data_IF_386537250642
#
_entry.id   IF_386537250642
#
_cell.length_a   1.000
_cell.length_b   1.000
_cell.length_c   1.000
_cell.angle_alpha   90.00
_cell.angle_beta   90.00
_cell.angle_gamma   90.00
#
_symmetry.space_group_name_H-M   'P 1'
#
loop_
_entity.id
_entity.type
_entity.pdbx_description
1 polymer ?
#
# COMPACT_ATOMS: atom_id res chain seq x y z
N UNK A 1 -21.81 -54.71 -25.63
CA UNK A 1 -21.45 -54.41 -24.28
C UNK A 1 -20.21 -53.96 -23.94
N UNK A 2 -19.38 -53.95 -25.03
CA UNK A 2 -17.73 -52.97 -25.18
C UNK A 2 -18.26 -51.46 -25.11
N UNK A 3 -19.18 -50.82 -25.76
CA UNK A 3 -19.84 -49.68 -25.26
C UNK A 3 -20.13 -48.94 -24.14
N UNK A 4 -20.62 -49.95 -23.15
CA UNK A 4 -21.15 -49.52 -21.76
C UNK A 4 -19.70 -49.53 -21.15
N UNK A 5 -18.67 -50.46 -21.11
CA UNK A 5 -17.64 -50.35 -20.62
C UNK A 5 -16.79 -49.27 -20.82
N UNK A 6 -16.98 -48.73 -22.08
CA UNK A 6 -16.49 -47.49 -22.37
C UNK A 6 -16.77 -46.41 -21.18
N UNK A 7 -18.22 -46.09 -21.48
CA UNK A 7 -19.07 -44.93 -20.65
C UNK A 7 -18.57 -45.35 -19.12
N UNK A 8 -18.66 -46.47 -18.51
CA UNK A 8 -18.33 -46.35 -17.26
C UNK A 8 -17.20 -45.84 -16.78
N UNK A 9 -16.06 -46.37 -17.63
CA UNK A 9 -14.75 -46.02 -17.71
C UNK A 9 -14.12 -44.24 -17.71
N UNK A 10 -15.51 -43.78 -18.46
CA UNK A 10 -14.87 -42.51 -18.98
C UNK A 10 -15.46 -41.00 -17.48
N UNK A 11 -16.71 -42.17 -17.42
CA UNK A 11 -17.48 -41.16 -16.16
C UNK A 11 -16.58 -41.59 -14.55
N UNK A 12 -15.73 -42.69 -14.36
CA UNK A 12 -15.01 -42.75 -13.42
C UNK A 12 -13.51 -41.98 -13.46
N UNK A 13 -13.20 -41.38 -14.59
CA UNK A 13 -11.86 -40.49 -14.60
C UNK A 13 -12.24 -39.11 -14.38
N UNK A 14 -13.67 -38.74 -14.70
CA UNK A 14 -14.33 -37.66 -14.38
C UNK A 14 -14.40 -37.67 -13.35
N UNK A 15 -14.90 -37.92 -11.88
CA UNK A 15 -15.31 -38.15 -10.48
C UNK A 15 -13.55 -37.89 -9.68
N UNK A 16 -12.63 -38.35 -10.10
CA UNK A 16 -11.24 -38.47 -9.54
C UNK A 16 -10.77 -36.67 -9.54
N UNK A 17 -11.30 -35.69 -10.08
CA UNK A 17 -10.84 -34.66 -10.74
C UNK A 17 -10.79 -33.50 -9.17
N UNK A 18 -12.26 -33.79 -8.27
CA UNK A 18 -12.35 -32.61 -7.48
C UNK A 18 -11.83 -32.92 -6.25
N UNK A 19 -10.55 -32.81 -5.52
CA UNK A 19 -10.00 -32.36 -4.83
C UNK A 19 -10.16 -31.08 -4.30
N UNK A 20 -11.56 -30.54 -4.09
CA UNK A 20 -10.98 -29.00 -3.72
C UNK A 20 -10.15 -28.50 -2.60
N UNK A 21 -8.83 -28.48 -2.81
CA UNK A 21 -7.88 -27.62 -1.58
C UNK A 21 -8.11 -26.61 -0.89
N UNK A 22 -8.56 -27.08 0.51
CA UNK A 22 -9.17 -26.09 0.82
C UNK A 22 -8.27 -24.55 0.87
N UNK A 23 -8.36 -23.76 0.65
CA UNK A 23 -7.72 -22.40 0.92
C UNK A 23 -6.91 -22.33 2.11
N UNK A 24 -5.83 -21.79 1.69
CA UNK A 24 -4.29 -21.98 2.57
C UNK A 24 -4.80 -20.53 3.51
N UNK A 25 -4.76 -20.59 4.66
CA UNK A 25 -4.83 -19.74 5.91
C UNK A 25 -4.48 -18.77 5.23
N UNK A 26 -5.02 -17.32 5.67
CA UNK A 26 -4.47 -16.37 5.28
C UNK A 26 -3.40 -15.91 6.03
N UNK A 27 -2.18 -15.16 6.06
CA UNK A 27 -1.36 -15.09 6.87
C UNK A 27 -1.50 -13.25 6.66
N UNK A 28 -1.56 -12.53 7.29
CA UNK A 28 -1.53 -11.25 7.75
C UNK A 28 -0.13 -10.69 8.26
N UNK A 29 0.86 -9.72 7.70
CA UNK A 29 1.60 -9.02 7.99
C UNK A 29 1.82 -7.48 8.30
N UNK A 30 1.67 -6.96 9.31
CA UNK A 30 1.67 -5.26 9.07
C UNK A 30 2.60 -4.89 9.62
N UNK A 31 3.43 -4.01 8.52
CA UNK A 31 4.47 -3.45 8.83
C UNK A 31 4.04 -1.56 8.73
N UNK A 32 4.69 -1.08 10.35
CA UNK A 32 4.49 0.05 10.69
C UNK A 32 5.84 0.87 10.91
N UNK A 33 6.45 2.25 10.69
CA UNK A 33 7.36 2.84 10.57
C UNK A 33 7.05 3.78 11.07
N UNK A 34 8.11 4.43 11.81
CA UNK A 34 7.52 5.80 12.93
C UNK A 34 8.71 6.98 12.02
N UNK A 35 7.92 7.94 11.97
CA UNK A 35 8.07 9.36 11.41
C UNK A 35 8.91 9.21 9.22
N UNK A 36 7.98 8.02 8.88
CA UNK A 36 8.35 7.57 7.68
C UNK A 36 7.59 8.33 6.63
N UNK A 37 8.12 9.63 6.31
CA UNK A 37 7.11 10.68 5.17
C UNK A 37 7.24 9.97 3.72
N UNK A 38 6.35 10.48 2.91
CA UNK A 38 6.08 10.12 1.43
C UNK A 38 7.43 10.15 0.53
N UNK A 39 8.43 11.92 1.17
CA UNK A 39 9.97 11.98 -0.19
C UNK A 39 10.96 11.03 0.62
N UNK A 40 10.77 9.92 1.26
CA UNK A 40 11.76 9.16 1.81
C UNK A 40 11.84 7.46 0.98
N UNK A 41 10.29 7.47 0.23
CA UNK A 41 10.42 6.18 -0.41
C UNK A 41 10.64 6.33 -1.81
N UNK A 42 11.26 5.16 -2.76
CA UNK A 42 11.44 5.43 -3.95
C UNK A 42 10.50 5.10 -4.82
N UNK A 43 9.01 4.69 -4.50
CA UNK A 43 8.16 4.20 -5.65
C UNK A 43 7.22 5.40 -5.27
N UNK A 44 7.70 6.49 -4.41
CA UNK A 44 6.96 7.95 -4.35
C UNK A 44 7.99 9.05 -4.73
N UNK A 45 9.07 8.86 -5.20
CA UNK A 45 10.10 9.61 -6.44
C UNK A 45 11.18 9.81 -5.06
N UNK A 46 11.82 9.60 -4.16
CA UNK A 46 12.66 9.28 -3.15
C UNK A 46 13.61 9.69 -4.40
N UNK A 47 14.87 10.33 -4.77
CA UNK A 47 15.95 10.80 -5.15
C UNK A 47 17.25 10.12 -4.80
N UNK A 48 17.21 10.09 -3.16
CA UNK A 48 18.23 10.09 -2.19
C UNK A 48 18.26 8.48 -1.56
N UNK A 49 17.28 8.31 -1.38
CA UNK A 49 16.89 7.34 -0.46
C UNK A 49 16.55 5.93 -1.52
N UNK A 50 17.63 4.80 -1.32
CA UNK A 50 17.00 3.57 -2.16
C UNK A 50 16.17 2.38 -0.93
N UNK A 51 14.47 1.94 -1.67
CA UNK A 51 13.63 1.45 -0.94
C UNK A 51 13.71 0.01 -2.11
N UNK A 52 14.41 -1.01 -2.39
CA UNK A 52 14.65 -1.79 -3.02
C UNK A 52 12.77 -2.73 -3.01
N UNK A 53 13.22 -2.83 -1.78
CA UNK A 53 11.96 -3.62 -1.03
C UNK A 53 10.57 -3.73 -0.84
N UNK A 54 10.42 -1.89 -0.69
CA UNK A 54 9.39 -1.21 -0.36
C UNK A 54 8.98 -0.91 -2.13
N UNK A 55 10.20 -0.55 -2.81
CA UNK A 55 9.24 -0.42 -4.23
C UNK A 55 9.03 -1.63 -5.10
N UNK A 56 9.80 -3.06 -4.50
CA UNK A 56 8.83 -4.24 -5.53
C UNK A 56 7.62 -4.64 -4.82
N UNK A 57 7.16 -4.37 -3.18
CA UNK A 57 6.44 -4.27 -3.13
C UNK A 57 5.04 -3.77 -3.36
N UNK A 58 5.69 -2.45 -3.63
CA UNK A 58 4.38 -1.79 -4.17
C UNK A 58 3.95 -1.97 -5.61
N UNK A 59 5.00 -2.61 -5.98
CA UNK A 59 4.79 -3.28 -7.84
C UNK A 59 4.23 -4.05 -8.08
N UNK A 60 3.99 -5.36 -6.88
CA UNK A 60 3.95 -6.60 -7.15
C UNK A 60 2.43 -6.18 -6.25
N UNK A 61 2.22 -5.40 -5.48
CA UNK A 61 0.77 -5.43 -4.95
C UNK A 61 0.19 -3.70 -4.93
N UNK A 62 -0.24 -3.18 -4.03
CA UNK A 62 -1.33 -1.92 -4.46
C UNK A 62 -0.46 -1.15 -4.02
N UNK A 63 -0.39 0.33 -4.36
CA UNK A 63 0.39 1.54 -3.88
C UNK A 63 -0.87 2.19 -3.49
N UNK A 64 -0.90 3.51 -2.25
CA UNK A 64 -2.09 4.59 -2.11
C UNK A 64 -1.16 5.73 -2.38
N UNK A 65 -1.78 6.62 -3.47
CA UNK A 65 -1.52 7.65 -4.03
C UNK A 65 -1.55 9.35 -3.51
N UNK A 66 -2.61 8.93 -2.76
CA UNK A 66 -3.01 10.13 -2.23
C UNK A 66 -2.63 10.62 -0.87
N UNK A 67 -1.56 10.02 -0.76
CA UNK A 67 -1.18 10.84 0.42
C UNK A 67 -0.68 12.45 0.27
N UNK A 68 -1.19 12.91 1.51
CA UNK A 68 -0.68 14.80 1.21
C UNK A 68 1.06 14.26 1.48
N UNK A 69 1.72 15.01 0.76
CA UNK A 69 3.56 15.10 1.18
C UNK A 69 3.40 16.27 2.21
N UNK A 70 3.16 16.82 2.70
CA UNK A 70 3.02 17.73 4.11
C UNK A 70 2.03 17.03 4.94
N UNK A 71 2.56 16.77 6.42
CA UNK A 71 1.48 16.84 7.25
C UNK A 71 2.37 18.15 8.37
N UNK A 72 0.92 18.28 8.95
CA UNK A 72 1.11 19.05 10.21
C UNK A 72 -0.27 18.68 11.07
N UNK A 73 0.70 18.97 12.48
CA UNK A 73 -0.42 18.42 13.37
C UNK A 73 -0.71 19.52 14.69
N UNK A 74 -1.74 20.03 15.15
CA UNK A 74 -1.35 21.12 16.01
C UNK A 74 -1.28 20.19 17.78
N UNK A 75 -0.13 20.42 18.28
CA UNK A 75 0.76 19.90 19.09
C UNK A 75 -0.10 20.30 20.32
N UNK A 76 -0.68 21.77 20.11
CA UNK A 76 -1.31 22.08 21.71
C UNK A 76 -2.83 21.20 21.78
N UNK A 77 -3.41 20.99 20.84
CA UNK A 77 -4.90 20.95 20.99
C UNK A 77 -4.74 18.99 20.93
N UNK A 78 -3.70 18.54 20.28
CA UNK A 78 -3.17 16.99 19.67
C UNK A 78 -2.29 16.19 20.28
N UNK A 79 -2.19 16.37 21.46
CA UNK A 79 -1.07 15.30 22.17
C UNK A 79 -0.90 13.65 21.60
N UNK A 80 -1.69 13.60 20.46
CA UNK A 80 -1.44 11.75 19.96
C UNK A 80 -1.65 12.20 18.68
N UNK A 81 -1.34 13.45 17.88
CA UNK A 81 -1.08 14.22 16.23
C UNK A 81 -2.69 13.27 15.43
N UNK A 82 -3.66 12.89 16.09
CA UNK A 82 -4.75 12.73 15.03
C UNK A 82 -4.99 13.43 14.09
N UNK A 83 -4.77 14.82 14.14
CA UNK A 83 -5.34 15.91 12.96
C UNK A 83 -4.50 16.73 12.30
N UNK A 84 -4.60 15.99 11.04
CA UNK A 84 -4.05 17.25 10.06
C UNK A 84 -4.69 18.60 10.32
N UNK A 85 -3.95 19.33 9.96
CA UNK A 85 -4.43 20.94 9.92
C UNK A 85 -4.00 21.21 8.65
N UNK A 86 -2.81 20.30 7.63
CA UNK A 86 -3.20 21.14 6.37
C UNK A 86 -4.55 21.04 5.57
N UNK A 87 -5.16 19.87 6.15
CA UNK A 87 -6.48 19.62 5.42
C UNK A 87 -7.48 21.14 5.46
N UNK A 88 -7.52 21.45 6.98
CA UNK A 88 -8.38 22.58 7.52
C UNK A 88 -7.58 23.99 7.21
N UNK A 89 -6.80 24.35 6.66
CA UNK A 89 -5.90 25.71 6.37
C UNK A 89 -5.30 25.50 4.90
N UNK A 90 -5.75 25.18 4.03
CA UNK A 90 -4.80 24.98 3.07
C UNK A 90 -4.37 26.13 2.51
N UNK A 91 -5.07 27.11 2.47
CA UNK A 91 -4.54 29.11 2.18
C UNK A 91 -3.22 28.84 3.04
N UNK A 92 -3.28 28.52 4.23
CA UNK A 92 -1.79 29.09 4.92
C UNK A 92 -0.93 27.90 4.77
N UNK A 93 -1.43 26.74 4.47
CA UNK A 93 -0.16 25.76 3.91
C UNK A 93 0.34 26.37 2.85
N UNK A 94 -0.38 26.76 1.21
CA UNK A 94 0.45 27.56 0.73
C UNK A 94 1.10 28.91 0.93
N UNK A 95 0.87 29.38 1.99
CA UNK A 95 1.44 30.51 1.91
C UNK A 95 2.77 29.91 2.80
N UNK A 96 3.07 28.69 3.41
CA UNK A 96 4.08 28.48 4.15
C UNK A 96 5.14 27.98 3.30
N UNK A 97 4.48 27.32 2.33
CA UNK A 97 4.93 26.21 1.06
C UNK A 97 5.97 27.20 0.33
N UNK A 98 5.23 28.68 -0.06
CA UNK A 98 6.12 29.71 -0.67
C UNK A 98 6.99 30.28 0.02
N UNK A 99 7.04 30.70 1.28
CA UNK A 99 7.74 31.16 2.11
C UNK A 99 8.92 30.03 2.66
N UNK A 100 8.86 28.82 2.49
CA UNK A 100 10.03 28.00 2.53
C UNK A 100 10.76 27.59 1.64
N UNK A 101 10.06 27.95 0.16
CA UNK A 101 10.68 27.82 -1.32
C UNK A 101 11.76 29.27 -1.27
N UNK A 102 11.61 30.39 -0.66
CA UNK A 102 12.51 31.28 -0.20
C UNK A 102 13.52 31.24 0.81
N UNK A 103 13.30 30.67 1.74
CA UNK A 103 14.28 29.94 2.56
C UNK A 103 15.37 29.19 2.13
N UNK A 104 14.86 28.33 1.48
CA UNK A 104 16.51 27.62 1.00
C UNK A 104 16.53 27.96 -0.53
N UNK A 105 16.19 29.03 -1.00
CA UNK A 105 17.19 29.73 -1.81
C UNK A 105 18.06 30.13 -1.38
N UNK A 106 18.18 30.73 -0.18
CA UNK A 106 19.36 32.04 0.11
C UNK A 106 20.27 30.40 0.68
#
# INVERSE_FOLDING_TARGET
>A
MKHKLITLLIAGLAAASSHAQEPAPLNVVLIVADDLVVGDVGCYGSEWIRTPNLDQLAADGMRATDAPQEQLYSLRTDPQQSTNVLLQFPEKAAELAKRFKQVKQR
#
